data_IF_534742111324
#
_entry.id   IF_534742111324
#
_cell.length_a   1.000
_cell.length_b   1.000
_cell.length_c   1.000
_cell.angle_alpha   90.00
_cell.angle_beta   90.00
_cell.angle_gamma   90.00
#
_symmetry.space_group_name_H-M   'P 1'
#
loop_
_entity.id
_entity.type
_entity.pdbx_description
1 polymer ?
#
# COMPACT_ATOMS: atom_id res chain seq x y z
N UNK A 1 8.94 -22.59 6.27
CA UNK A 1 9.00 -21.80 7.18
C UNK A 1 7.57 -21.32 7.79
N UNK A 2 7.03 -21.62 8.85
CA UNK A 2 6.09 -20.95 9.40
C UNK A 2 6.46 -19.62 9.65
N UNK A 3 5.90 -18.20 9.23
CA UNK A 3 6.22 -16.83 9.20
C UNK A 3 5.65 -17.04 10.72
N UNK A 4 6.76 -16.27 11.34
CA UNK A 4 6.51 -15.96 13.19
C UNK A 4 5.04 -14.81 13.02
N UNK A 5 4.60 -13.97 11.68
CA UNK A 5 3.88 -13.07 11.64
C UNK A 5 2.80 -13.79 10.79
N UNK A 6 1.61 -12.95 11.66
CA UNK A 6 0.32 -13.09 11.92
C UNK A 6 -0.37 -11.90 10.51
N UNK A 7 -0.88 -12.28 10.05
CA UNK A 7 -1.71 -11.27 8.91
C UNK A 7 -2.85 -10.98 8.84
N UNK A 8 -3.35 -9.75 9.96
CA UNK A 8 -5.05 -9.58 9.66
C UNK A 8 -5.54 -8.29 9.73
N UNK A 9 -6.77 -7.93 9.31
CA UNK A 9 -7.45 -6.56 9.25
C UNK A 9 -7.23 -6.45 10.51
N UNK A 10 -6.78 -4.70 10.92
CA UNK A 10 -6.61 -4.40 12.22
C UNK A 10 -7.68 -4.31 13.05
N UNK A 11 -7.84 -3.75 14.20
CA UNK A 11 -8.47 -3.28 15.07
C UNK A 11 -9.01 -2.03 15.54
N UNK A 12 -9.89 -1.43 16.05
CA UNK A 12 -9.27 -0.03 16.46
C UNK A 12 -8.50 0.32 17.99
N UNK A 13 -8.04 -1.24 18.55
CA UNK A 13 -6.76 -0.78 19.33
C UNK A 13 -5.42 -1.09 18.64
N UNK A 14 -5.28 -1.75 17.82
CA UNK A 14 -4.16 -1.72 16.78
C UNK A 14 -3.54 -0.13 16.55
N UNK A 15 -4.45 0.70 16.71
CA UNK A 15 -4.57 2.41 15.71
C UNK A 15 -3.44 3.02 16.46
N UNK A 16 -3.38 2.61 17.86
CA UNK A 16 -1.88 3.38 18.85
C UNK A 16 -0.34 2.95 18.34
N UNK A 17 -0.13 1.64 17.89
CA UNK A 17 0.53 0.86 17.51
C UNK A 17 1.31 1.13 15.68
N UNK A 18 0.02 1.35 15.27
CA UNK A 18 -0.06 1.85 13.60
C UNK A 18 0.72 2.93 13.64
N UNK A 19 0.40 4.40 14.30
CA UNK A 19 0.82 5.44 14.67
C UNK A 19 1.99 5.69 14.91
N UNK A 20 2.55 4.95 16.17
CA UNK A 20 4.19 4.19 16.03
C UNK A 20 4.37 4.14 15.03
N UNK A 21 4.57 3.29 13.81
CA UNK A 21 5.07 2.86 13.18
C UNK A 21 5.13 3.51 12.04
N UNK A 22 4.36 4.55 12.03
CA UNK A 22 3.98 5.60 11.12
C UNK A 22 5.01 6.89 11.53
N UNK A 23 5.04 7.24 12.44
CA UNK A 23 6.03 8.08 13.03
C UNK A 23 7.36 7.90 13.10
N UNK A 24 8.12 6.78 13.15
CA UNK A 24 9.33 6.14 13.24
C UNK A 24 9.46 6.01 11.49
N UNK A 25 8.47 5.49 10.68
CA UNK A 25 9.01 5.18 9.53
C UNK A 25 8.72 6.32 8.28
N UNK A 26 8.18 7.81 8.48
CA UNK A 26 7.56 8.42 7.53
C UNK A 26 8.45 9.91 8.05
N UNK A 27 8.77 11.00 7.17
CA UNK A 27 8.69 12.30 7.22
C UNK A 27 7.67 12.87 7.69
N UNK A 28 8.06 14.46 8.12
CA UNK A 28 7.02 14.80 8.98
C UNK A 28 5.31 14.95 8.24
N UNK A 29 5.92 15.54 6.56
CA UNK A 29 5.07 15.53 5.83
C UNK A 29 3.97 14.76 5.27
N UNK A 30 4.28 13.57 5.35
CA UNK A 30 4.25 12.27 4.73
C UNK A 30 3.22 11.43 6.24
N UNK A 31 3.94 12.05 7.53
CA UNK A 31 3.04 11.45 8.53
C UNK A 31 1.41 11.95 8.56
N UNK A 32 1.15 12.63 8.55
CA UNK A 32 -0.22 13.68 8.66
C UNK A 32 -0.81 12.95 7.59
N UNK A 33 -0.64 12.83 6.11
CA UNK A 33 -1.34 11.83 5.19
C UNK A 33 -1.74 10.61 5.23
N UNK A 34 -1.03 9.56 5.84
CA UNK A 34 -0.85 8.56 6.31
C UNK A 34 -1.13 8.40 8.26
N UNK A 35 -1.52 9.09 9.03
CA UNK A 35 -2.71 9.20 9.67
C UNK A 35 -3.85 9.55 9.63
N UNK A 36 -4.29 10.31 8.52
CA UNK A 36 -5.30 10.92 7.73
C UNK A 36 -5.94 10.00 7.36
N UNK A 37 -5.08 8.75 6.23
CA UNK A 37 -6.02 7.71 5.31
C UNK A 37 -6.12 6.50 6.45
N UNK A 38 -5.98 6.78 7.68
CA UNK A 38 -6.54 5.42 8.62
C UNK A 38 -7.81 6.02 9.13
N UNK A 39 -8.28 6.67 8.91
CA UNK A 39 -9.48 7.21 9.19
C UNK A 39 -10.76 7.52 7.95
N UNK A 40 -10.17 7.57 6.50
CA UNK A 40 -10.77 7.32 5.66
C UNK A 40 -11.19 5.88 4.91
N UNK A 41 -11.70 5.94 4.25
CA UNK A 41 -12.71 4.69 3.54
C UNK A 41 -11.11 3.82 3.23
N UNK A 42 -11.70 2.36 3.29
CA UNK A 42 -10.47 0.92 2.94
C UNK A 42 -10.49 0.42 4.26
N UNK A 43 -8.89 -0.27 3.55
CA UNK A 43 -8.74 -1.49 5.04
C UNK A 43 -7.59 -1.16 5.64
N UNK A 44 -7.62 -0.94 6.60
CA UNK A 44 -5.50 -1.82 7.16
C UNK A 44 -5.04 -2.83 7.32
N UNK A 45 -4.13 -3.26 6.75
CA UNK A 45 -4.17 -4.93 7.48
C UNK A 45 -2.41 -4.61 8.21
N UNK A 46 -2.52 -6.01 9.01
CA UNK A 46 -1.78 -5.32 10.16
C UNK A 46 -0.42 -6.97 10.42
N UNK A 47 0.90 -6.92 10.72
CA UNK A 47 1.37 -7.69 10.38
C UNK A 47 2.04 -7.78 12.28
N UNK A 48 1.37 -8.91 12.82
CA UNK A 48 1.88 -9.01 14.46
C UNK A 48 2.45 -10.10 14.87
N UNK A 49 3.13 -10.14 15.88
CA UNK A 49 4.07 -11.19 16.04
C UNK A 49 3.77 -11.49 17.52
N UNK A 50 3.13 -12.33 18.14
CA UNK A 50 2.76 -12.51 19.51
C UNK A 50 1.89 -11.69 19.48
N UNK A 51 1.76 -10.44 20.25
CA UNK A 51 0.96 -9.59 21.20
C UNK A 51 1.49 -7.99 20.07
N UNK A 52 2.75 -8.17 19.41
CA UNK A 52 2.78 -6.62 18.76
C UNK A 52 3.00 -6.49 17.31
N UNK A 53 2.43 -5.64 17.01
CA UNK A 53 1.89 -4.96 15.38
C UNK A 53 3.40 -4.90 15.05
N UNK A 54 3.99 -4.85 14.34
CA UNK A 54 5.45 -4.79 13.67
C UNK A 54 5.39 -4.29 12.55
N UNK A 55 4.14 -4.08 11.51
CA UNK A 55 3.73 -3.74 10.14
C UNK A 55 2.50 -3.51 9.83
N UNK A 56 2.27 -2.61 9.14
CA UNK A 56 0.44 -2.44 8.09
C UNK A 56 1.05 -1.88 6.89
N UNK A 57 -0.38 -2.45 6.28
CA UNK A 57 -1.00 -1.70 5.06
C UNK A 57 -2.02 -1.14 5.12
N UNK A 58 -1.94 0.00 4.28
CA UNK A 58 -3.46 0.61 3.83
C UNK A 58 -3.93 0.11 2.44
N UNK A 59 -5.13 0.05 2.24
CA UNK A 59 -5.72 -0.59 1.25
C UNK A 59 -6.31 -0.23 0.64
N UNK A 60 -7.01 0.68 -0.34
CA UNK A 60 -7.99 1.70 -0.93
C UNK A 60 -8.80 0.27 -2.21
N UNK A 61 -10.32 0.85 -2.73
CA UNK A 61 -10.80 0.22 -3.60
C UNK A 61 -11.34 1.58 -4.07
N UNK A 62 -10.91 1.48 -5.82
CA UNK A 62 -11.68 3.00 -6.44
C UNK A 62 -12.08 2.06 -7.84
N UNK A 63 -13.06 3.54 -8.38
CA UNK A 63 -14.01 2.83 -9.58
C UNK A 63 -13.32 4.23 -10.39
N UNK A 64 -12.80 3.63 -11.87
CA UNK A 64 -12.65 4.24 -13.17
C UNK A 64 -13.45 3.94 -14.21
N UNK A 65 -14.56 4.34 -14.49
CA UNK A 65 -15.35 4.12 -15.55
C UNK A 65 -16.02 2.82 -14.98
N UNK A 66 -16.06 2.43 -15.92
CA UNK A 66 -16.82 0.46 -15.61
C UNK A 66 -16.20 -0.38 -14.60
N UNK A 67 -14.53 -0.13 -14.48
CA UNK A 67 -13.51 -1.06 -13.91
C UNK A 67 -13.46 -0.69 -11.93
N UNK A 68 -12.98 -1.68 -11.42
CA UNK A 68 -12.75 -1.60 -9.99
C UNK A 68 -11.34 -1.92 -9.81
N UNK A 69 -10.86 -0.97 -9.07
CA UNK A 69 -9.21 -1.36 -9.01
C UNK A 69 -9.11 -1.02 -7.20
N UNK A 70 -8.00 -1.79 -7.35
CA UNK A 70 -7.27 -1.81 -5.58
C UNK A 70 -5.94 -0.83 -5.64
N UNK A 71 -5.31 -0.08 -4.82
CA UNK A 71 -4.32 0.54 -4.90
C UNK A 71 -3.93 -0.07 -2.81
N UNK A 72 -2.56 -0.11 -3.11
CA UNK A 72 -1.70 -0.25 -1.52
C UNK A 72 -1.15 0.94 -1.65
N UNK A 73 -1.68 1.52 -0.81
CA UNK A 73 -1.65 3.20 -0.52
C UNK A 73 -0.61 3.43 0.32
N UNK A 74 -0.21 3.07 1.46
CA UNK A 74 0.95 2.90 2.47
C UNK A 74 1.73 1.12 2.93
N UNK A 75 2.44 0.98 3.11
CA UNK A 75 3.17 0.13 3.69
C UNK A 75 4.39 0.82 4.75
N UNK A 76 4.31 0.29 6.09
CA UNK A 76 5.83 0.32 6.61
C UNK A 76 5.60 -0.91 7.63
N UNK A 77 7.06 -0.78 8.25
CA UNK A 77 7.57 -1.70 8.79
C UNK A 77 8.55 -1.02 9.84
N UNK A 78 7.96 -1.43 11.05
CA UNK A 78 8.62 -1.23 12.38
C UNK A 78 10.26 -1.16 12.23
N UNK A 79 10.90 -0.31 12.43
CA UNK A 79 12.45 0.18 12.30
C UNK A 79 12.88 -1.66 13.17
N UNK A 80 12.87 -1.81 13.92
CA UNK A 80 13.48 -3.32 15.05
C UNK A 80 13.13 -4.15 13.76
N UNK A 81 11.91 -4.67 12.68
CA UNK A 81 11.89 -5.51 12.28
C UNK A 81 11.58 -5.45 10.51
N UNK A 82 12.66 -5.21 10.22
CA UNK A 82 13.22 -4.95 9.20
C UNK A 82 13.69 -5.45 8.16
N UNK A 83 13.71 -5.59 7.04
CA UNK A 83 14.60 -6.67 6.59
C UNK A 83 14.65 -8.12 6.83
N UNK A 84 13.00 -8.72 7.30
CA UNK A 84 12.32 -10.11 7.63
C UNK A 84 11.05 -10.15 6.99
N UNK A 85 11.08 -9.98 5.53
CA UNK A 85 10.04 -9.80 4.36
C UNK A 85 8.93 -9.53 4.99
N UNK A 86 8.48 -8.98 5.98
CA UNK A 86 7.07 -8.76 6.56
C UNK A 86 6.41 -7.58 5.63
N UNK A 87 7.46 -6.58 4.83
CA UNK A 87 6.61 -5.52 3.68
C UNK A 87 6.49 -6.46 2.67
N UNK A 88 7.38 -7.55 2.29
CA UNK A 88 6.83 -8.22 0.94
C UNK A 88 5.59 -9.07 1.50
N UNK A 89 5.31 -9.61 2.49
CA UNK A 89 3.80 -10.26 3.13
C UNK A 89 3.03 -9.64 3.07
N UNK A 90 2.96 -8.45 3.61
CA UNK A 90 2.20 -7.04 3.69
C UNK A 90 1.46 -6.74 2.01
N UNK A 91 2.70 -7.02 1.21
CA UNK A 91 2.07 -6.54 -0.22
C UNK A 91 1.37 -7.68 -0.60
N UNK A 92 2.00 -8.74 -0.96
CA UNK A 92 1.32 -10.39 -1.38
C UNK A 92 0.03 -10.52 -1.13
N UNK A 93 -0.18 -10.37 0.62
CA UNK A 93 -1.75 -10.26 0.97
C UNK A 93 -2.36 -9.28 1.15
N UNK A 94 -1.91 -8.07 0.49
CA UNK A 94 -2.76 -6.89 0.26
C UNK A 94 -3.14 -6.74 -1.19
N UNK A 95 -2.51 -7.24 -1.88
CA UNK A 95 -2.76 -7.41 -3.25
C UNK A 95 -3.77 -8.74 -3.82
N UNK A 96 -3.48 -9.62 -3.03
CA UNK A 96 -4.42 -10.83 -2.84
C UNK A 96 -5.88 -10.51 -2.65
N UNK A 97 -6.30 -10.15 -1.57
CA UNK A 97 -7.32 -9.28 -1.16
C UNK A 97 -7.93 -8.47 -2.01
N UNK A 98 -7.21 -7.23 -2.24
CA UNK A 98 -8.17 -6.46 -3.08
C UNK A 98 -8.55 -7.19 -4.77
N UNK A 99 -7.60 -8.39 -5.37
CA UNK A 99 -8.17 -8.67 -6.49
C UNK A 99 -9.46 -9.69 -5.70
N UNK A 100 -9.55 -10.47 -4.53
CA UNK A 100 -10.46 -11.43 -4.38
C UNK A 100 -12.04 -10.41 -4.25
N UNK A 101 -11.46 -9.01 -4.05
CA UNK A 101 -12.59 -8.21 -3.68
C UNK A 101 -13.14 -7.52 -4.92
N UNK A 102 -12.56 -8.25 -5.92
CA UNK A 102 -12.76 -7.71 -7.30
C UNK A 102 -12.15 -6.95 -7.97
N UNK A 103 -10.88 -6.75 -7.98
CA UNK A 103 -10.21 -5.29 -8.42
C UNK A 103 -9.62 -5.93 -9.78
N UNK A 104 -9.64 -5.71 -11.05
CA UNK A 104 -8.87 -5.41 -12.14
C UNK A 104 -7.40 -5.29 -12.25
N UNK A 105 -6.98 -4.83 -11.52
CA UNK A 105 -5.66 -4.58 -10.80
C UNK A 105 -5.45 -3.54 -10.04
N UNK A 106 -4.07 -4.29 -9.14
CA UNK A 106 -3.92 -3.17 -8.04
C UNK A 106 -2.73 -2.34 -7.96
N UNK A 107 -3.12 -1.32 -7.97
CA UNK A 107 -1.47 -0.12 -8.02
C UNK A 107 -1.26 0.57 -6.94
N UNK A 108 -0.18 0.73 -6.76
CA UNK A 108 0.53 1.53 -5.77
C UNK A 108 1.66 2.60 -6.36
N UNK A 109 1.24 3.93 -5.47
CA UNK A 109 2.68 4.74 -5.76
C UNK A 109 3.72 5.13 -4.70
N UNK A 110 5.13 4.65 -5.07
CA UNK A 110 6.08 4.69 -4.98
C UNK A 110 7.11 6.02 -4.84
N UNK A 111 7.69 6.61 -3.79
CA UNK A 111 8.68 8.00 -4.29
C UNK A 111 9.99 7.03 -5.11
N UNK A 112 10.04 7.44 -6.25
CA UNK A 112 11.15 7.27 -7.13
C UNK A 112 12.83 6.93 -6.58
N UNK A 113 12.96 7.75 -5.09
CA UNK A 113 14.02 7.13 -4.20
C UNK A 113 13.86 6.32 -3.18
N UNK A 114 13.30 6.08 -3.18
CA UNK A 114 12.59 4.59 -2.36
C UNK A 114 12.82 3.23 -2.89
N UNK A 115 14.27 2.81 -3.01
CA UNK A 115 14.38 1.84 -3.55
C UNK A 115 14.44 0.90 -2.70
N UNK A 116 14.17 0.63 -1.88
CA UNK A 116 14.01 -0.10 -0.75
C UNK A 116 11.93 -0.77 -0.98
N UNK A 117 11.43 0.32 -1.33
CA UNK A 117 9.63 -0.06 -1.56
C UNK A 117 9.80 -0.29 -3.07
N UNK A 118 10.55 -0.19 -3.67
CA UNK A 118 10.27 -0.61 -5.17
C UNK A 118 10.75 -1.91 -5.23
N UNK A 119 11.79 -2.43 -4.62
CA UNK A 119 12.31 -3.45 -4.92
C UNK A 119 11.05 -4.78 -3.92
N UNK A 120 10.80 -4.09 -3.22
CA UNK A 120 9.12 -5.14 -2.80
C UNK A 120 8.67 -5.06 -3.52
N UNK A 121 7.93 -4.38 -3.85
CA UNK A 121 6.56 -3.90 -5.01
C UNK A 121 6.79 -5.09 -6.42
N UNK A 122 8.37 -4.48 -6.62
CA UNK A 122 9.09 -5.71 -7.91
C UNK A 122 8.95 -6.83 -7.60
N UNK A 123 9.05 -7.42 -6.45
CA UNK A 123 9.49 -8.88 -6.06
C UNK A 123 8.06 -9.29 -5.68
N UNK A 124 7.31 -8.77 -5.61
CA UNK A 124 5.85 -9.17 -6.11
C UNK A 124 4.88 -9.40 -7.48
N UNK A 125 6.13 -8.55 -8.35
CA UNK A 125 5.10 -8.94 -9.92
C UNK A 125 4.64 -7.59 -9.92
N UNK A 126 5.17 -6.34 -9.13
CA UNK A 126 4.69 -5.16 -9.82
C UNK A 126 5.52 -4.26 -10.81
N UNK A 127 5.09 -3.86 -11.62
CA UNK A 127 5.66 -3.23 -12.65
C UNK A 127 5.25 -1.84 -12.86
N UNK A 128 6.46 -0.55 -13.40
CA UNK A 128 6.23 0.86 -13.88
C UNK A 128 5.43 1.21 -14.65
N UNK A 129 4.36 1.89 -14.60
CA UNK A 129 3.75 2.64 -15.59
C UNK A 129 3.67 4.22 -15.74
N UNK A 130 4.51 4.06 -17.03
CA UNK A 130 4.47 5.58 -17.52
C UNK A 130 2.66 6.43 -17.53
N UNK A 131 3.03 7.62 -17.72
CA UNK A 131 1.77 8.56 -18.32
C UNK A 131 1.22 7.99 -19.34
N UNK A 132 1.99 7.46 -20.25
CA UNK A 132 0.99 6.87 -21.49
C UNK A 132 0.41 5.67 -21.61
N UNK A 133 1.10 4.75 -20.61
CA UNK A 133 0.02 3.22 -20.00
C UNK A 133 -1.09 3.40 -19.70
N UNK A 134 -0.48 4.31 -18.40
CA UNK A 134 -2.02 4.69 -17.94
C UNK A 134 -3.13 5.82 -18.81
N UNK A 135 -2.35 6.39 -19.41
CA UNK A 135 -3.18 6.93 -20.80
C UNK A 135 -4.74 6.29 -21.33
N UNK A 136 -3.26 4.68 -22.00
CA UNK A 136 -4.12 3.79 -22.61
C UNK A 136 -5.20 3.17 -21.86
N UNK A 137 -4.99 3.01 -20.54
CA UNK A 137 -5.92 2.36 -20.00
C UNK A 137 -7.31 2.95 -18.91
N UNK A 138 -7.32 4.47 -18.98
CA UNK A 138 -7.78 5.34 -18.22
C UNK A 138 -8.47 6.63 -19.83
N UNK A 139 -7.79 6.68 -20.67
CA UNK A 139 -7.96 7.82 -21.49
C UNK A 139 -7.85 8.93 -20.52
N UNK A 140 -8.73 10.18 -20.79
CA UNK A 140 -9.23 11.27 -20.10
C UNK A 140 -9.30 10.98 -17.90
N UNK A 141 -9.69 9.81 -17.79
CA UNK A 141 -10.16 9.48 -16.73
C UNK A 141 -8.78 9.04 -15.49
N UNK A 142 -7.66 9.30 -16.57
CA UNK A 142 -6.50 9.17 -16.00
C UNK A 142 -6.27 10.05 -14.43
N UNK A 143 -6.70 11.25 -14.48
CA UNK A 143 -6.60 12.49 -13.92
C UNK A 143 -7.72 11.99 -12.77
N UNK A 144 -8.74 11.36 -12.66
CA UNK A 144 -9.96 11.07 -11.55
C UNK A 144 -8.37 9.72 -11.21
N UNK A 145 -8.03 8.91 -11.49
CA UNK A 145 -7.25 7.94 -11.11
C UNK A 145 -6.16 7.95 -10.32
N UNK A 146 -5.35 9.36 -11.00
CA UNK A 146 -4.49 10.06 -9.94
C UNK A 146 -5.05 10.22 -8.61
N UNK A 147 -5.86 11.30 -8.68
CA UNK A 147 -6.87 11.56 -7.52
C UNK A 147 -7.22 10.41 -6.58
N UNK A 148 -7.55 9.16 -7.41
CA UNK A 148 -7.37 7.80 -5.89
C UNK A 148 -6.32 7.76 -5.25
N UNK A 149 -5.40 7.78 -6.06
CA UNK A 149 -4.20 6.90 -5.38
C UNK A 149 -3.25 7.94 -4.54
N UNK A 150 -4.13 9.00 -4.57
CA UNK A 150 -3.34 10.23 -3.96
C UNK A 150 -1.86 10.45 -4.24
N UNK A 151 -1.39 10.09 -5.45
CA UNK A 151 -0.78 10.53 -6.66
C UNK A 151 0.69 12.10 -6.45
N UNK A 152 1.71 11.77 -5.69
CA UNK A 152 2.61 13.32 -5.45
C UNK A 152 3.35 12.96 -6.67
N UNK A 153 3.79 14.64 -6.00
CA UNK A 153 5.01 14.78 -7.01
C UNK A 153 6.51 13.81 -6.92
N UNK A 154 7.05 13.49 -7.74
CA UNK A 154 8.35 12.49 -7.95
C UNK A 154 8.09 11.16 -7.49
N UNK A 155 6.85 11.08 -7.91
CA UNK A 155 6.42 9.15 -7.13
C UNK A 155 6.45 8.78 -8.68
N UNK A 156 6.37 7.54 -8.95
CA UNK A 156 6.21 5.93 -9.74
C UNK A 156 4.79 5.39 -9.41
N UNK A 157 4.27 5.16 -10.34
CA UNK A 157 3.05 4.41 -10.56
C UNK A 157 3.62 3.04 -10.72
N UNK A 158 2.89 2.22 -9.84
CA UNK A 158 3.01 0.86 -9.94
C UNK A 158 2.24 0.11 -10.14
N UNK A 159 1.69 -1.09 -11.39
CA UNK A 159 0.85 -1.72 -11.34
C UNK A 159 0.72 -3.56 -11.50
N UNK A 160 0.13 -4.12 -10.95
CA UNK A 160 0.16 -5.93 -10.70
C UNK A 160 -1.05 -5.91 -11.02
N UNK A 161 -1.44 -6.44 -12.45
CA UNK A 161 -2.57 -7.27 -12.95
C UNK A 161 -3.39 -8.78 -12.71
#
# INVERSE_FOLDING_TARGET
MSSDYLERLAMPNDFGSIKQIIDASFPRFFRFFAVHSLHEEGRVLVSETQTTIVGFGKLIDFQVGSGKYGCILWVAVSPLFRRKGIARSLVKTGTKRLKQDGAKAVFASVQRRNVASLAVFGKEGFRKMGFLDLWRLFGWRVFKFYGNIWFAPREVVLMHD
#
